data_IF_231608722177
#
_entry.id   IF_231608722177
#
_cell.length_a   1.000
_cell.length_b   1.000
_cell.length_c   1.000
_cell.angle_alpha   90.00
_cell.angle_beta   90.00
_cell.angle_gamma   90.00
#
_symmetry.space_group_name_H-M   'P 1'
#
loop_
_entity.id
_entity.type
_entity.pdbx_description
1 polymer ?
#
# COMPACT_ATOMS: atom_id res chain seq x y z
N UNK A 1 -26.06 -9.86 10.48
CA UNK A 1 -24.57 -8.95 10.53
C UNK A 1 -24.39 -8.82 9.18
N UNK A 2 -24.36 -7.18 9.11
CA UNK A 2 -24.23 -6.27 7.75
C UNK A 2 -22.62 -5.58 8.15
N UNK A 3 -21.22 -6.12 7.95
CA UNK A 3 -20.50 -5.30 8.08
C UNK A 3 -19.67 -4.30 7.89
N UNK A 4 -19.55 -3.43 8.34
CA UNK A 4 -19.18 -1.80 8.00
C UNK A 4 -17.52 -1.75 7.50
N UNK A 5 -17.55 -2.65 6.44
CA UNK A 5 -15.92 -2.71 5.93
C UNK A 5 -16.02 -2.04 4.37
N UNK A 6 -15.64 -1.19 4.66
CA UNK A 6 -15.70 -0.18 2.82
C UNK A 6 -13.91 -0.24 2.61
N UNK A 7 -13.10 -0.92 1.05
CA UNK A 7 -12.82 -1.15 0.43
C UNK A 7 -11.62 -1.90 1.13
N UNK A 8 -11.72 -3.04 1.36
CA UNK A 8 -11.23 -4.46 2.29
C UNK A 8 -9.97 -4.42 0.77
N UNK A 9 -9.03 -4.91 1.32
CA UNK A 9 -7.62 -5.20 0.32
C UNK A 9 -7.12 -5.99 1.24
N UNK A 10 -6.45 -7.25 0.03
CA UNK A 10 -5.60 -7.84 0.77
C UNK A 10 -3.88 -7.30 1.20
N UNK A 11 -3.25 -7.63 1.24
CA UNK A 11 -1.79 -7.33 1.11
C UNK A 11 -0.57 -8.34 1.76
N UNK A 12 0.55 -8.30 1.28
CA UNK A 12 1.47 -9.57 1.99
C UNK A 12 2.12 -8.49 3.06
N UNK A 13 2.87 -9.86 3.76
CA UNK A 13 3.47 -8.88 4.74
C UNK A 13 4.48 -10.12 5.83
N UNK A 14 5.69 -10.62 4.90
CA UNK A 14 6.17 -11.53 4.87
C UNK A 14 5.47 -12.83 4.74
N UNK A 15 5.38 -13.46 5.91
CA UNK A 15 4.69 -15.01 5.64
C UNK A 15 3.20 -14.78 6.22
N UNK A 16 2.83 -13.77 6.52
CA UNK A 16 1.39 -13.66 7.04
C UNK A 16 0.79 -12.62 5.71
N UNK A 17 -0.77 -12.92 5.60
CA UNK A 17 -1.57 -12.32 4.89
C UNK A 17 -2.18 -11.46 5.88
N UNK A 18 -2.46 -9.84 5.22
CA UNK A 18 -3.07 -8.82 6.11
C UNK A 18 -4.12 -8.14 5.50
N UNK A 19 -5.33 -7.73 6.00
CA UNK A 19 -6.25 -7.40 5.23
C UNK A 19 -6.65 -5.50 5.83
N UNK A 20 -6.25 -4.79 4.85
CA UNK A 20 -6.87 -3.46 5.47
C UNK A 20 -8.21 -2.89 4.89
N UNK A 21 -8.90 -2.10 5.78
CA UNK A 21 -10.05 -1.67 5.15
C UNK A 21 -10.35 -0.71 5.81
N UNK A 22 -11.40 0.63 4.75
CA UNK A 22 -12.14 1.78 5.82
C UNK A 22 -13.00 0.88 7.02
N UNK A 23 -13.53 1.21 8.00
CA UNK A 23 -14.68 0.98 8.78
C UNK A 23 -15.90 2.40 8.99
N UNK A 24 -16.73 1.77 9.02
CA UNK A 24 -17.69 3.13 8.83
C UNK A 24 -18.61 2.64 9.90
N UNK A 25 -19.57 3.73 10.68
CA UNK A 25 -20.07 3.66 12.02
C UNK A 25 -21.53 2.81 11.41
N UNK A 26 -21.28 2.12 12.45
CA UNK A 26 -22.78 0.82 12.59
C UNK A 26 -23.87 1.77 13.16
N UNK A 27 -25.07 1.52 13.47
CA UNK A 27 -25.69 1.66 14.72
C UNK A 27 -25.18 1.24 15.99
N UNK A 28 -23.91 0.89 15.75
CA UNK A 28 -23.40 0.56 17.16
C UNK A 28 -22.33 1.21 17.08
N UNK A 29 -21.84 1.44 17.76
CA UNK A 29 -20.63 2.86 18.22
C UNK A 29 -19.02 2.78 18.08
N UNK A 30 -18.98 2.21 16.37
CA UNK A 30 -17.73 1.82 16.04
C UNK A 30 -17.34 3.43 15.49
N UNK A 31 -15.75 4.07 16.02
CA UNK A 31 -15.36 5.10 15.47
C UNK A 31 -15.10 4.93 13.97
N UNK A 32 -15.19 5.79 13.02
CA UNK A 32 -14.88 5.39 11.48
C UNK A 32 -13.13 5.28 11.38
N UNK A 33 -12.78 4.70 11.18
CA UNK A 33 -11.34 4.54 11.15
C UNK A 33 -10.44 3.49 9.61
N UNK A 34 -9.28 3.84 9.69
CA UNK A 34 -9.08 2.95 8.52
C UNK A 34 -8.17 1.40 9.16
N UNK A 35 -8.49 0.37 9.25
CA UNK A 35 -7.81 -0.95 10.09
C UNK A 35 -7.43 -1.99 9.58
N UNK A 36 -6.21 -2.52 10.25
CA UNK A 36 -5.75 -3.58 9.80
C UNK A 36 -5.43 -4.84 10.22
N UNK A 37 -5.97 -5.92 9.36
CA UNK A 37 -5.79 -7.46 10.31
C UNK A 37 -4.66 -8.20 9.86
N UNK A 38 -4.30 -9.36 10.77
CA UNK A 38 -3.63 -10.61 10.10
C UNK A 38 -4.35 -11.44 10.39
N UNK A 39 -4.38 -12.19 9.77
CA UNK A 39 -5.24 -13.59 9.47
C UNK A 39 -4.26 -14.89 10.24
N UNK A 40 -4.35 -14.89 11.21
CA UNK A 40 -4.11 -15.66 12.32
C UNK A 40 -4.83 -17.31 12.47
N UNK A 41 -4.45 -18.35 11.83
CA UNK A 41 -4.66 -19.39 11.72
C UNK A 41 -5.89 -19.60 10.99
N UNK A 42 -6.94 -19.51 11.15
CA UNK A 42 -8.42 -19.32 10.73
C UNK A 42 -9.24 -17.81 11.05
N UNK A 43 -8.85 -17.12 11.62
CA UNK A 43 -9.49 -16.23 11.86
C UNK A 43 -8.85 -14.45 11.97
N UNK A 44 -9.53 -13.57 11.54
CA UNK A 44 -8.76 -12.59 11.43
C UNK A 44 -8.75 -11.64 12.77
N UNK A 45 -7.72 -11.19 13.13
CA UNK A 45 -6.96 -9.95 14.58
C UNK A 45 -6.82 -9.08 14.20
N UNK A 46 -7.28 -8.05 14.82
CA UNK A 46 -6.98 -6.72 14.45
C UNK A 46 -5.77 -6.03 15.02
N UNK A 47 -4.98 -5.83 14.34
CA UNK A 47 -2.98 -5.14 14.64
C UNK A 47 -3.23 -3.31 14.81
N UNK A 48 -3.81 -3.17 13.91
CA UNK A 48 -3.89 -1.70 14.19
C UNK A 48 -5.14 -0.83 13.48
N UNK A 49 -4.57 0.20 14.49
CA UNK A 49 -5.58 1.38 13.86
C UNK A 49 -5.34 2.84 13.30
N UNK A 50 -5.33 3.44 11.98
CA UNK A 50 -4.89 4.75 11.74
C UNK A 50 -5.36 5.96 12.62
N UNK A 51 -4.10 6.51 13.19
CA UNK A 51 -4.60 7.31 14.16
C UNK A 51 -5.52 8.21 13.39
N UNK A 52 -6.79 9.19 15.04
CA UNK A 52 -7.47 10.21 14.39
C UNK A 52 -6.94 11.11 12.96
N UNK A 53 -5.90 11.68 13.79
CA UNK A 53 -5.49 12.82 13.15
C UNK A 53 -5.17 12.85 11.63
N UNK A 54 -4.55 11.76 11.35
CA UNK A 54 -4.07 11.16 10.48
C UNK A 54 -5.06 10.58 9.34
N UNK A 55 -6.56 10.00 10.09
CA UNK A 55 -7.42 9.39 9.35
C UNK A 55 -8.26 10.48 9.09
N UNK A 56 -8.21 11.93 9.49
CA UNK A 56 -8.99 12.98 9.30
C UNK A 56 -8.16 12.80 7.72
N UNK A 57 -7.30 13.37 7.87
CA UNK A 57 -6.45 13.93 6.15
C UNK A 57 -6.88 12.64 5.28
N UNK A 58 -6.68 11.38 5.63
CA UNK A 58 -6.98 10.70 4.95
C UNK A 58 -8.14 10.57 4.04
N UNK A 59 -9.16 10.71 5.02
CA UNK A 59 -10.72 10.94 4.67
C UNK A 59 -11.13 12.14 3.69
N UNK A 60 -10.11 13.28 4.02
CA UNK A 60 -10.38 14.63 2.79
C UNK A 60 -10.18 13.93 1.69
N UNK A 61 -8.40 13.45 2.23
CA UNK A 61 -7.94 13.12 0.62
C UNK A 61 -8.56 12.02 -0.18
N UNK A 62 -9.15 11.22 0.23
CA UNK A 62 -9.75 10.06 0.16
C UNK A 62 -11.13 10.43 -0.88
N UNK A 63 -11.75 10.76 -0.40
CA UNK A 63 -13.29 11.59 -0.70
C UNK A 63 -14.31 10.43 -0.98
N UNK A 64 -14.14 9.58 -0.55
CA UNK A 64 -15.33 8.26 -0.92
C UNK A 64 -14.45 7.43 -2.10
N UNK A 65 -13.79 7.30 -2.65
CA UNK A 65 -13.07 7.08 -3.79
C UNK A 65 -12.97 5.41 -4.08
N UNK A 66 -12.20 4.85 -2.63
CA UNK A 66 -11.56 3.98 -2.28
C UNK A 66 -10.22 4.06 -2.05
N UNK A 67 -9.75 2.99 -1.95
CA UNK A 67 -8.21 2.53 -1.75
C UNK A 67 -7.46 1.14 -2.42
N UNK A 68 -6.75 1.26 -2.94
CA UNK A 68 -5.81 -0.39 -3.01
C UNK A 68 -5.15 -0.74 -1.96
N UNK A 69 -4.11 -1.54 -1.76
CA UNK A 69 -3.27 -1.56 -1.18
C UNK A 69 -1.80 -2.53 -1.70
N UNK A 70 -0.67 -2.51 -1.31
CA UNK A 70 0.22 -3.63 -1.32
C UNK A 70 1.38 -3.68 -0.47
N UNK A 71 1.47 -4.63 0.29
CA UNK A 71 2.52 -5.02 1.28
C UNK A 71 3.86 -5.12 0.42
N UNK A 72 4.90 -5.08 0.89
CA UNK A 72 6.41 -5.34 0.56
C UNK A 72 6.82 -5.01 1.77
N UNK A 73 7.35 -6.30 2.81
CA UNK A 73 8.38 -6.70 3.36
C UNK A 73 7.76 -5.84 4.57
N UNK A 74 8.38 -4.59 5.13
CA UNK A 74 7.96 -3.97 6.39
C UNK A 74 6.98 -3.03 6.45
N UNK A 75 6.26 -2.88 5.10
CA UNK A 75 5.50 -1.73 4.84
C UNK A 75 4.04 -2.33 4.04
N UNK A 76 3.06 -1.70 4.35
CA UNK A 76 1.76 -1.69 3.88
C UNK A 76 2.03 -0.21 3.23
N UNK A 77 1.55 -0.26 1.78
CA UNK A 77 1.09 0.95 0.84
C UNK A 77 -0.11 1.00 0.76
N UNK A 78 -1.17 1.94 0.82
CA UNK A 78 -2.06 2.12 0.54
C UNK A 78 -2.60 3.33 -0.71
N UNK A 79 -3.04 3.52 -1.65
CA UNK A 79 -3.01 4.26 -3.03
C UNK A 79 -4.46 4.63 -3.01
N UNK A 80 -4.67 5.88 -2.73
CA UNK A 80 -6.27 6.45 -3.08
C UNK A 80 -6.68 6.40 -4.51
N UNK A 81 -7.93 5.64 -4.45
CA UNK A 81 -8.50 5.50 -6.06
C UNK A 81 -8.04 6.49 -6.85
N UNK A 82 -8.05 6.71 -7.97
CA UNK A 82 -7.44 8.03 -8.77
C UNK A 82 -6.95 9.43 -8.33
N UNK A 83 -5.88 8.68 -7.35
CA UNK A 83 -4.97 9.98 -6.58
C UNK A 83 -3.40 9.22 -6.85
N UNK A 84 -2.43 9.96 -6.81
CA UNK A 84 -0.64 9.77 -6.69
C UNK A 84 -0.60 9.92 -5.08
N UNK A 85 -2.06 9.99 -4.51
CA UNK A 85 -1.18 10.51 -2.79
C UNK A 85 -1.14 8.80 -2.50
N UNK A 86 -0.32 8.05 -1.43
CA UNK A 86 -0.08 7.20 -0.71
C UNK A 86 0.06 6.96 0.42
N UNK A 87 -0.81 6.34 1.45
CA UNK A 87 -0.06 6.53 2.98
C UNK A 87 0.30 5.14 3.22
N UNK A 88 1.34 5.35 3.69
CA UNK A 88 2.13 4.08 4.08
C UNK A 88 2.02 3.65 6.16
N UNK A 89 1.99 2.50 5.91
CA UNK A 89 2.26 2.25 7.50
C UNK A 89 3.30 1.01 7.63
N UNK A 90 4.25 1.47 8.65
CA UNK A 90 5.49 0.57 9.04
C UNK A 90 5.20 -0.10 9.92
N UNK A 91 5.41 -1.22 9.66
CA UNK A 91 5.15 -2.71 10.76
C UNK A 91 5.74 -3.00 11.80
N UNK A 92 6.91 -2.11 11.74
CA UNK A 92 8.43 -2.45 12.49
C UNK A 92 8.15 -1.14 13.68
N UNK A 93 7.72 -0.30 13.09
CA UNK A 93 7.84 1.70 13.89
C UNK A 93 6.22 1.56 13.97
N UNK A 94 5.42 0.83 13.73
CA UNK A 94 3.91 0.70 14.05
C UNK A 94 3.51 2.26 13.75
N UNK A 95 4.16 2.81 12.89
CA UNK A 95 3.92 4.34 12.40
C UNK A 95 2.94 4.48 10.59
N UNK A 96 2.08 5.23 11.16
CA UNK A 96 0.94 5.75 10.14
C UNK A 96 2.07 7.06 9.21
N UNK A 97 2.31 7.07 7.64
CA UNK A 97 2.87 8.13 7.22
C UNK A 97 2.33 8.47 5.75
N UNK A 98 2.24 9.84 5.44
CA UNK A 98 1.74 9.83 4.07
C UNK A 98 3.15 9.75 3.18
N UNK A 99 3.44 9.17 2.36
CA UNK A 99 4.41 8.78 1.48
C UNK A 99 5.04 10.28 1.08
N UNK A 100 5.87 10.76 0.59
CA UNK A 100 7.01 11.65 -0.20
C UNK A 100 5.86 11.97 -1.42
N UNK A 101 5.64 12.82 -2.25
CA UNK A 101 5.33 13.37 -2.93
C UNK A 101 6.34 13.10 -4.28
N UNK A 102 5.91 11.96 -5.32
CA UNK A 102 7.04 11.50 -6.08
C UNK A 102 6.56 12.29 -7.80
N UNK A 103 7.86 12.96 -8.27
CA UNK A 103 7.94 14.04 -9.23
C UNK A 103 7.28 13.37 -10.51
N UNK A 104 7.67 12.03 -10.59
CA UNK A 104 7.09 10.67 -11.59
C UNK A 104 5.89 10.26 -11.47
N UNK A 105 5.47 10.97 -10.88
CA UNK A 105 3.62 9.83 -11.02
C UNK A 105 2.74 11.28 -11.53
N UNK A 106 3.30 12.80 -11.60
CA UNK A 106 2.29 13.43 -12.54
C UNK A 106 2.08 13.58 -13.83
N UNK A 107 2.77 12.45 -14.69
CA UNK A 107 3.08 12.36 -15.71
C UNK A 107 1.84 11.22 -16.74
N UNK A 108 1.57 10.46 -15.12
CA UNK A 108 0.68 8.85 -15.29
C UNK A 108 -0.51 9.21 -15.63
N UNK A 109 -0.95 10.56 -14.22
CA UNK A 109 -2.39 10.64 -14.00
C UNK A 109 -3.27 11.24 -15.16
N UNK A 110 -3.17 11.38 -16.50
CA UNK A 110 -3.76 12.17 -17.58
C UNK A 110 -4.16 10.91 -18.60
N UNK A 111 -3.61 9.68 -17.90
CA UNK A 111 -4.63 8.19 -18.54
C UNK A 111 -4.01 7.36 -17.95
N UNK A 112 -5.15 6.28 -16.86
CA UNK A 112 -5.53 5.04 -16.97
C UNK A 112 -4.52 4.41 -16.45
N UNK A 113 -3.69 4.54 -14.84
CA UNK A 113 -2.65 4.14 -14.21
C UNK A 113 -3.36 4.24 -12.56
N UNK A 114 -3.91 3.55 -12.28
CA UNK A 114 -4.17 3.06 -10.72
C UNK A 114 -2.79 2.50 -10.59
N UNK A 115 -1.84 3.30 -9.47
CA UNK A 115 -0.61 2.54 -9.44
C UNK A 115 -0.55 1.13 -8.71
N UNK A 116 -0.37 0.17 -9.30
CA UNK A 116 -0.73 -1.40 -9.04
C UNK A 116 1.23 -1.48 -8.15
N UNK A 117 1.12 -0.82 -7.26
CA UNK A 117 2.48 -1.61 -6.88
C UNK A 117 2.35 -3.01 -6.83
N UNK A 118 3.65 -3.20 -7.94
CA UNK A 118 4.23 -4.79 -7.30
C UNK A 118 5.22 -4.92 -6.55
N UNK A 119 5.17 -5.60 -5.55
CA UNK A 119 6.20 -6.00 -4.70
C UNK A 119 7.40 -6.74 -5.26
N UNK A 120 7.83 -5.87 -6.36
CA UNK A 120 9.14 -6.74 -6.77
C UNK A 120 10.29 -6.12 -6.20
N UNK A 121 11.12 -7.04 -5.73
CA UNK A 121 12.45 -7.04 -5.14
C UNK A 121 13.61 -6.69 -6.69
N UNK A 122 13.39 -5.67 -6.43
CA UNK A 122 14.62 -5.44 -7.62
C UNK A 122 16.28 -6.53 -7.63
N UNK A 123 15.94 -7.38 -7.72
CA UNK A 123 17.53 -8.44 -8.07
C UNK A 123 18.03 -8.23 -9.35
N UNK A 124 19.47 -7.27 -9.09
CA UNK A 124 20.44 -7.57 -10.38
C UNK A 124 20.71 -8.41 -11.19
N UNK A 125 19.30 -9.34 -11.42
CA UNK A 125 19.57 -10.42 -12.51
C UNK A 125 20.43 -9.97 -13.39
N UNK A 126 21.76 -10.08 -12.99
CA UNK A 126 22.91 -10.10 -14.14
C UNK A 126 23.19 -11.06 -15.41
N UNK A 127 22.87 -10.72 -16.56
CA UNK A 127 23.75 -11.52 -17.30
C UNK A 127 24.33 -10.08 -17.96
N UNK A 128 23.71 -8.93 -17.65
CA UNK A 128 24.39 -7.44 -18.64
C UNK A 128 26.37 -7.40 -18.11
N UNK A 129 26.56 -7.61 -17.26
CA UNK A 129 28.25 -7.78 -17.01
C UNK A 129 28.44 -8.81 -18.08
N UNK A 130 27.99 -9.86 -18.24
CA UNK A 130 28.88 -10.71 -19.39
C UNK A 130 28.70 -10.47 -20.39
N UNK A 131 27.56 -9.15 -21.22
CA UNK A 131 27.91 -8.42 -22.25
C UNK A 131 29.02 -7.35 -22.20
N UNK A 132 29.04 -6.55 -21.27
CA UNK A 132 29.98 -5.87 -20.87
C UNK A 132 31.85 -6.36 -21.69
N UNK A 133 31.97 -7.35 -20.83
CA UNK A 133 33.00 -8.12 -21.39
C UNK A 133 33.08 -8.65 -22.91
N UNK A 134 31.65 -8.82 -23.54
CA UNK A 134 31.90 -9.38 -24.96
C UNK A 134 32.60 -7.96 -25.88
N UNK A 135 32.17 -6.43 -25.21
CA UNK A 135 32.46 -5.43 -26.10
C UNK A 135 34.08 -5.18 -25.98
N UNK A 136 35.41 -5.71 -25.40
CA UNK A 136 36.12 -5.47 -25.42
C UNK A 136 37.09 -5.99 -26.86
N UNK A 137 36.20 -6.66 -28.14
CA UNK A 137 37.22 -6.55 -29.25
C UNK A 137 37.32 -5.59 -29.81
N UNK A 138 38.63 -5.33 -29.51
CA UNK A 138 39.49 -4.46 -30.67
C UNK A 138 38.93 -3.53 -31.92
N UNK A 139 38.90 -2.53 -31.09
CA UNK A 139 39.19 -1.56 -32.14
C UNK A 139 40.18 -1.32 -33.00
N UNK A 140 40.42 -2.09 -34.57
CA UNK A 140 41.09 -2.24 -35.16
C UNK A 140 41.53 -0.92 -36.38
#
# INVERSE_FOLDING_TARGET
MRRFLRSPSLADHGTEVVMVAAVEKSKLSVPRSVRVWALQSKAWTEIERMPPEIYRQFSEAEGGRGFESVGSGEFLAITIKGSADVILFDFNRREWRWAPPCPYISQIVTGAGDLRGFAYEPRLATPAIGLIDSSSLSFQ
#
